data_IF_458247932943
#
_entry.id   IF_458247932943
#
_cell.length_a   1.000
_cell.length_b   1.000
_cell.length_c   1.000
_cell.angle_alpha   90.00
_cell.angle_beta   90.00
_cell.angle_gamma   90.00
#
_symmetry.space_group_name_H-M   'P 1'
#
loop_
_entity.id
_entity.type
_entity.pdbx_description
1 polymer ?
#
# COMPACT_ATOMS: atom_id res chain seq x y z
N UNK A 1 -15.81 32.24 -40.98
CA UNK A 1 -15.71 31.68 -40.52
C UNK A 1 -15.13 30.61 -39.75
N UNK A 2 -14.81 30.10 -41.30
CA UNK A 2 -13.50 28.80 -40.65
C UNK A 2 -12.86 29.15 -39.55
N UNK A 3 -11.98 30.21 -39.33
CA UNK A 3 -10.82 30.43 -38.04
C UNK A 3 -11.56 30.23 -36.90
N UNK A 4 -12.76 30.92 -36.94
CA UNK A 4 -13.60 31.40 -35.52
C UNK A 4 -14.25 29.65 -34.97
N UNK A 5 -13.84 28.84 -35.63
CA UNK A 5 -14.44 27.38 -35.66
C UNK A 5 -13.22 26.61 -34.91
N UNK A 6 -12.23 26.95 -35.36
CA UNK A 6 -10.67 26.60 -35.15
C UNK A 6 -10.50 27.03 -33.65
N UNK A 7 -10.83 28.45 -33.46
CA UNK A 7 -10.44 29.05 -32.34
C UNK A 7 -11.28 28.58 -31.25
N UNK A 8 -12.60 28.29 -31.40
CA UNK A 8 -13.48 27.24 -30.14
C UNK A 8 -13.34 25.99 -29.99
N UNK A 9 -12.66 25.18 -30.92
CA UNK A 9 -12.05 23.98 -30.75
C UNK A 9 -10.52 23.79 -30.05
N UNK A 10 -10.37 24.85 -30.29
CA UNK A 10 -8.50 24.70 -29.38
C UNK A 10 -9.22 24.79 -27.85
N UNK A 11 -10.02 26.25 -27.58
CA UNK A 11 -10.62 26.46 -26.72
C UNK A 11 -10.98 25.37 -25.87
N UNK A 12 -12.01 24.58 -26.02
CA UNK A 12 -12.85 23.44 -25.48
C UNK A 12 -11.67 22.41 -25.19
N UNK A 13 -10.73 22.52 -26.17
CA UNK A 13 -9.57 20.76 -25.80
C UNK A 13 -8.62 21.44 -24.40
N UNK A 14 -8.33 22.87 -24.09
CA UNK A 14 -7.88 23.58 -23.08
C UNK A 14 -8.59 23.18 -21.85
N UNK A 15 -9.50 22.60 -21.52
CA UNK A 15 -10.36 22.35 -20.22
C UNK A 15 -10.35 21.17 -19.97
N UNK A 16 -9.88 20.10 -20.58
CA UNK A 16 -10.23 18.56 -20.39
C UNK A 16 -8.80 17.99 -19.38
N UNK A 17 -7.89 18.83 -19.33
CA UNK A 17 -6.54 18.49 -18.50
C UNK A 17 -6.60 18.00 -17.09
N UNK A 18 -7.62 18.39 -16.43
CA UNK A 18 -7.51 17.80 -14.57
C UNK A 18 -8.59 17.15 -14.19
N UNK A 19 -8.91 16.39 -15.05
CA UNK A 19 -9.59 14.67 -14.08
C UNK A 19 -8.64 14.10 -13.09
N UNK A 20 -7.72 14.27 -13.12
CA UNK A 20 -6.78 13.19 -12.50
C UNK A 20 -6.10 13.56 -11.02
N UNK A 21 -5.97 13.02 -10.04
CA UNK A 21 -6.27 13.50 -9.19
C UNK A 21 -4.60 13.42 -8.54
N UNK A 22 -3.74 14.14 -8.16
CA UNK A 22 -2.13 14.17 -7.76
C UNK A 22 -2.09 13.17 -5.97
N UNK A 23 -1.26 12.55 -5.85
CA UNK A 23 -0.79 11.67 -4.53
C UNK A 23 -1.03 12.69 -3.42
N UNK A 24 -0.65 13.99 -3.65
CA UNK A 24 -1.14 14.98 -2.38
C UNK A 24 -2.53 14.40 -1.87
N UNK A 25 -3.89 14.13 -2.90
CA UNK A 25 -4.63 13.73 -2.04
C UNK A 25 -4.83 12.57 -1.10
N UNK A 26 -3.90 11.94 -1.46
CA UNK A 26 -4.04 10.35 -0.27
C UNK A 26 -2.82 10.42 0.45
N UNK A 27 -2.11 11.16 0.66
CA UNK A 27 -0.67 10.87 1.23
C UNK A 27 -0.82 12.97 1.95
N UNK A 28 -0.17 13.02 3.49
CA UNK A 28 -0.06 14.24 4.20
C UNK A 28 0.99 14.70 3.47
N UNK A 29 0.50 15.89 3.77
CA UNK A 29 1.67 17.04 3.41
C UNK A 29 2.96 17.05 4.22
N UNK A 30 2.70 17.18 5.15
CA UNK A 30 3.59 17.70 6.22
C UNK A 30 4.52 16.24 6.72
N UNK A 31 4.57 15.48 5.87
CA UNK A 31 6.24 14.25 6.14
C UNK A 31 6.56 13.91 5.61
N UNK A 32 7.66 13.02 5.99
CA UNK A 32 9.55 13.15 5.28
C UNK A 32 9.03 11.78 4.98
N UNK A 33 9.08 11.14 3.57
CA UNK A 33 9.16 9.73 3.49
C UNK A 33 10.97 9.20 3.03
N UNK A 34 10.92 8.07 3.93
CA UNK A 34 12.31 7.55 3.67
C UNK A 34 12.69 7.01 2.39
N UNK A 35 13.52 7.56 1.24
CA UNK A 35 14.23 7.78 -0.24
C UNK A 35 14.34 6.39 -0.48
N UNK A 36 14.99 5.59 0.38
CA UNK A 36 15.52 4.23 0.35
C UNK A 36 14.29 3.28 0.27
N UNK A 37 13.10 3.37 0.24
CA UNK A 37 11.67 2.89 0.01
C UNK A 37 11.37 2.91 -0.80
N UNK A 38 11.21 1.82 -2.19
CA UNK A 38 10.73 1.96 -3.16
C UNK A 38 8.93 2.78 -3.44
N UNK A 39 9.25 3.68 -3.87
CA UNK A 39 7.68 3.81 -4.54
C UNK A 39 6.38 2.96 -5.20
N UNK A 40 5.50 2.74 -4.96
CA UNK A 40 4.58 1.70 -6.00
C UNK A 40 5.06 1.97 -7.44
N UNK A 41 4.92 3.39 -7.99
CA UNK A 41 5.23 4.04 -9.15
C UNK A 41 6.65 3.17 -9.78
N UNK A 42 8.04 3.19 -9.04
CA UNK A 42 9.17 2.65 -9.29
C UNK A 42 8.69 1.26 -9.88
N UNK A 43 8.41 0.45 -9.20
CA UNK A 43 7.69 -1.14 -9.54
C UNK A 43 7.02 -1.16 -9.94
N UNK A 44 5.87 -0.63 -10.24
CA UNK A 44 4.49 -1.20 -11.13
C UNK A 44 4.53 -0.21 -12.41
N UNK A 45 5.05 0.58 -12.16
CA UNK A 45 5.28 1.33 -13.67
C UNK A 45 3.98 2.71 -13.47
N UNK A 46 3.31 2.96 -12.56
CA UNK A 46 2.32 3.80 -12.49
C UNK A 46 1.94 3.87 -11.67
N UNK A 47 1.38 5.14 -11.43
CA UNK A 47 0.67 6.04 -10.23
C UNK A 47 -0.30 5.10 -9.62
N UNK A 48 -0.45 5.76 -8.20
CA UNK A 48 -2.03 4.97 -7.74
C UNK A 48 -3.16 5.60 -8.16
N UNK A 49 -4.06 5.07 -8.44
CA UNK A 49 -5.36 5.51 -9.37
C UNK A 49 -5.32 5.85 -10.53
N UNK A 50 -3.94 5.40 -11.33
CA UNK A 50 -3.98 5.53 -12.91
C UNK A 50 -4.45 4.24 -13.38
N UNK A 51 -4.36 3.32 -12.99
CA UNK A 51 -4.69 1.80 -13.27
C UNK A 51 -5.15 0.75 -11.86
N UNK A 52 -5.72 -0.17 -12.62
CA UNK A 52 -5.93 -1.54 -11.77
C UNK A 52 -4.71 -2.28 -11.41
N UNK A 53 -4.10 -2.76 -10.51
CA UNK A 53 -3.03 -3.31 -10.47
C UNK A 53 -3.46 -4.51 -10.58
N UNK A 54 -2.56 -5.41 -11.36
CA UNK A 54 -2.66 -7.12 -11.29
C UNK A 54 -1.91 -7.53 -9.76
N UNK A 55 -2.37 -8.83 -9.49
CA UNK A 55 -1.76 -9.37 -8.75
C UNK A 55 -0.45 -9.50 -8.18
N UNK A 56 -0.11 -10.18 -9.26
CA UNK A 56 1.87 -10.13 -9.78
C UNK A 56 2.22 -8.88 -9.45
N UNK A 57 2.07 -7.78 -9.71
CA UNK A 57 2.59 -6.68 -9.57
C UNK A 57 2.40 -6.16 -8.07
N UNK A 58 1.05 -6.26 -7.53
CA UNK A 58 0.76 -6.43 -6.05
C UNK A 58 2.15 -6.98 -5.18
N UNK A 59 1.95 -8.50 -5.70
CA UNK A 59 2.81 -9.43 -5.02
C UNK A 59 4.49 -8.59 -5.14
N UNK A 60 5.08 -8.81 -6.51
CA UNK A 60 6.24 -7.64 -6.51
C UNK A 60 7.05 -6.49 -5.74
N UNK A 61 5.28 -5.43 -5.56
CA UNK A 61 5.64 -4.52 -4.66
C UNK A 61 5.63 -5.22 -3.04
N UNK A 62 4.91 -5.72 -3.14
CA UNK A 62 5.48 -6.68 -1.16
C UNK A 62 6.45 -7.19 -1.55
N UNK A 63 7.06 -7.88 -2.09
CA UNK A 63 8.49 -8.09 -2.35
C UNK A 63 9.39 -7.64 -1.96
N UNK A 64 9.23 -6.12 -3.01
CA UNK A 64 10.03 -5.03 -2.63
C UNK A 64 10.66 -4.36 -1.39
N UNK A 65 9.35 -4.18 -0.88
CA UNK A 65 9.38 -3.59 0.46
C UNK A 65 10.04 -4.38 1.28
N UNK A 66 9.34 -5.20 1.56
CA UNK A 66 9.83 -6.78 2.32
C UNK A 66 11.80 -6.69 2.50
N UNK A 67 12.51 -6.71 1.08
CA UNK A 67 13.61 -6.49 0.86
C UNK A 67 14.32 -5.27 1.51
N UNK A 68 13.52 -4.35 1.25
CA UNK A 68 14.04 -2.56 1.74
C UNK A 68 13.85 -1.94 3.30
N UNK A 69 12.68 -2.21 3.59
CA UNK A 69 11.81 -2.14 4.97
C UNK A 69 12.17 -3.25 6.41
N UNK A 70 12.71 -2.73 7.43
CA UNK A 70 12.95 -3.29 8.65
C UNK A 70 11.55 -3.37 9.54
N UNK A 71 10.87 -2.43 8.77
CA UNK A 71 9.25 -2.44 9.11
C UNK A 71 8.02 -3.41 8.10
N UNK A 72 8.75 -3.92 7.37
CA UNK A 72 8.07 -4.79 6.51
C UNK A 72 8.29 -6.63 6.69
N UNK A 73 7.77 -7.35 6.86
CA UNK A 73 8.22 -9.32 6.58
C UNK A 73 6.88 -9.56 5.89
N UNK A 74 7.39 -10.31 4.83
CA UNK A 74 6.65 -11.34 4.01
C UNK A 74 6.60 -12.53 4.15
N UNK A 75 5.62 -14.19 4.70
CA UNK A 75 5.81 -14.86 4.53
C UNK A 75 4.97 -15.96 3.87
N UNK A 76 5.11 -16.64 3.36
CA UNK A 76 4.19 -17.79 2.95
C UNK A 76 3.62 -18.49 4.23
N UNK A 77 2.23 -18.23 4.00
CA UNK A 77 1.65 -19.46 5.52
C UNK A 77 0.87 -21.01 4.41
N UNK A 78 1.30 -20.93 3.54
CA UNK A 78 0.23 -22.26 2.33
C UNK A 78 0.27 -21.90 0.98
N UNK A 79 -0.73 -22.57 0.36
CA UNK A 79 -0.66 -22.53 -1.18
C UNK A 79 -2.17 -22.87 -1.13
N UNK A 80 -2.61 -21.75 -2.12
CA UNK A 80 -3.66 -22.47 -3.04
C UNK A 80 -4.06 -24.14 -3.70
N UNK A 81 -5.36 -24.65 -4.13
CA UNK A 81 -5.26 -25.50 -4.71
C UNK A 81 -5.01 -25.34 -5.81
N UNK A 82 -5.00 -24.24 -7.02
CA UNK A 82 -3.85 -24.19 -7.64
C UNK A 82 -2.55 -23.89 -7.69
N UNK A 83 -1.82 -24.34 -6.30
CA UNK A 83 -0.65 -24.02 -6.18
C UNK A 83 0.00 -22.30 -5.83
N UNK A 84 -1.06 -21.27 -5.87
CA UNK A 84 -0.41 -19.91 -5.88
C UNK A 84 0.03 -19.64 -4.16
N UNK A 85 0.63 -19.10 -3.84
CA UNK A 85 1.78 -18.74 -2.67
C UNK A 85 0.38 -17.70 -1.69
N UNK A 86 0.02 -18.39 -0.43
CA UNK A 86 -0.44 -17.41 0.44
C UNK A 86 0.17 -16.57 0.81
N UNK A 87 0.25 -14.85 0.97
CA UNK A 87 0.93 -14.80 1.33
C UNK A 87 0.66 -13.95 2.40
N UNK A 88 1.49 -13.45 3.73
CA UNK A 88 1.40 -12.78 4.82
C UNK A 88 2.03 -11.39 5.27
N UNK A 89 1.75 -10.56 4.92
CA UNK A 89 2.61 -9.68 4.97
C UNK A 89 2.28 -8.40 6.68
N UNK A 90 3.09 -8.61 7.31
CA UNK A 90 3.29 -7.78 8.40
C UNK A 90 3.95 -6.40 8.52
N UNK A 91 3.28 -5.25 8.82
CA UNK A 91 3.87 -4.39 8.93
C UNK A 91 3.64 -3.50 10.17
N UNK A 92 4.75 -3.43 10.82
CA UNK A 92 5.15 -3.09 12.03
C UNK A 92 6.14 -2.38 12.81
N UNK A 93 6.25 -1.66 13.59
CA UNK A 93 7.67 -0.96 14.07
C UNK A 93 8.57 -2.76 14.16
N UNK A 94 9.87 -2.20 13.62
CA UNK A 94 11.07 -3.27 14.23
C UNK A 94 11.42 -3.87 15.34
N UNK A 95 11.35 -2.80 16.67
CA UNK A 95 10.85 -3.67 17.93
C UNK A 95 9.46 -4.64 18.35
N UNK A 96 8.55 -4.35 17.56
CA UNK A 96 7.55 -4.79 17.39
C UNK A 96 7.47 -6.32 16.33
N UNK A 97 8.60 -6.32 15.11
CA UNK A 97 8.92 -7.71 14.73
C UNK A 97 9.65 -8.52 15.58
N UNK A 98 10.56 -7.93 16.52
CA UNK A 98 11.20 -8.33 17.78
C UNK A 98 10.22 -9.36 18.70
N UNK A 99 9.38 -8.66 18.87
CA UNK A 99 8.34 -9.41 19.57
C UNK A 99 6.82 -9.81 19.35
N UNK A 100 7.00 -10.32 17.90
CA UNK A 100 5.48 -10.59 17.14
C UNK A 100 4.97 -11.58 17.36
N UNK A 101 5.66 -12.49 18.33
CA UNK A 101 4.28 -13.81 18.30
C UNK A 101 4.26 -14.08 19.75
N UNK A 102 4.94 -13.21 20.73
CA UNK A 102 4.04 -12.53 22.00
C UNK A 102 3.47 -11.66 21.83
N UNK A 103 3.39 -10.47 20.77
CA UNK A 103 1.84 -9.86 20.41
C UNK A 103 0.77 -10.88 20.20
N UNK A 104 1.47 -11.60 19.44
CA UNK A 104 0.12 -12.67 18.56
C UNK A 104 -0.49 -13.56 19.90
N UNK A 105 0.38 -13.88 20.67
CA UNK A 105 -0.15 -14.51 21.81
C UNK A 105 -1.28 -13.57 23.19
N UNK A 106 -0.61 -12.73 23.09
CA UNK A 106 -1.67 -11.24 23.83
C UNK A 106 -2.64 -10.97 22.79
N UNK A 107 -2.97 -10.98 21.63
CA UNK A 107 -3.81 -10.91 21.09
C UNK A 107 -4.66 -11.88 20.89
N UNK A 108 -4.67 -13.41 21.15
CA UNK A 108 -5.40 -14.43 21.26
C UNK A 108 -5.96 -13.94 22.51
N UNK A 109 -5.56 -14.14 23.70
CA UNK A 109 -6.15 -13.83 24.88
C UNK A 109 -6.76 -13.03 24.56
N UNK A 110 -7.33 -11.56 24.01
CA UNK A 110 -8.35 -11.19 24.06
C UNK A 110 -9.47 -11.36 23.71
N UNK A 111 -9.58 -12.66 22.87
CA UNK A 111 -10.74 -13.29 22.58
C UNK A 111 -11.70 -14.29 24.02
N UNK A 112 -10.79 -14.18 24.86
CA UNK A 112 -11.07 -15.10 25.95
C UNK A 112 -11.71 -13.65 26.94
N UNK A 113 -12.98 -13.59 27.90
CA UNK A 113 -13.16 -12.72 28.22
C UNK A 113 -12.66 -12.48 29.99
N UNK A 114 -12.47 -13.97 30.34
CA UNK A 114 -11.89 -14.16 31.78
C UNK A 114 -10.98 -13.90 32.00
N UNK A 115 -9.59 -13.64 30.79
CA UNK A 115 -8.42 -13.14 30.34
C UNK A 115 -8.09 -11.72 30.24
N UNK A 116 -9.07 -11.57 29.09
CA UNK A 116 -8.62 -10.11 28.49
C UNK A 116 -9.33 -8.77 29.40
N UNK A 117 -9.44 -8.99 30.80
CA UNK A 117 -9.48 -7.69 31.90
C UNK A 117 -8.24 -7.00 32.48
N UNK A 118 -7.21 -8.47 32.36
CA UNK A 118 -6.23 -8.22 33.07
C UNK A 118 -5.08 -8.02 31.76
N UNK A 119 -5.60 -7.94 30.46
CA UNK A 119 -4.47 -7.16 29.72
C UNK A 119 -4.44 -5.80 29.08
N UNK A 120 -3.05 -5.31 29.14
CA UNK A 120 -2.58 -3.81 28.68
C UNK A 120 -2.59 -3.79 27.59
N UNK A 121 -3.64 -2.85 26.84
CA UNK A 121 -3.91 -2.70 25.63
C UNK A 121 -3.21 -1.39 25.14
N UNK A 122 -2.81 -0.88 26.25
CA UNK A 122 -2.54 1.12 25.93
C UNK A 122 -0.96 0.91 25.40
#
# INVERSE_FOLDING_TARGET
>A
MKYRIITLLILFIGTSTYAQVDLSYYLPENVSYNPSIPTPQSVIGHEVGEWHISHDRLVSYMQALDKASDRVSLEVTGYTFEARPLLLLTITSPKNHQNIETLRQQHVQLSDPSKSTDLNVS
#
